data_IF_021887531847
#
_entry.id   IF_021887531847
#
_cell.length_a   1.000
_cell.length_b   1.000
_cell.length_c   1.000
_cell.angle_alpha   90.00
_cell.angle_beta   90.00
_cell.angle_gamma   90.00
#
_symmetry.space_group_name_H-M   'P 1'
#
loop_
_entity.id
_entity.type
_entity.pdbx_description
1 polymer ?
#
# COMPACT_ATOMS: atom_id res chain seq x y z
N UNK A 1 -2.56 -16.38 6.89
CA UNK A 1 -2.19 -16.77 5.72
C UNK A 1 -0.78 -17.43 5.74
N UNK A 2 0.03 -16.79 6.48
CA UNK A 2 1.53 -16.74 6.37
C UNK A 2 2.23 -16.80 5.08
N UNK A 3 2.09 -16.32 4.13
CA UNK A 3 2.59 -15.92 2.66
C UNK A 3 1.79 -15.16 2.13
N UNK A 4 2.44 -13.94 1.93
CA UNK A 4 1.70 -13.17 0.89
C UNK A 4 2.60 -12.29 -0.35
N UNK A 5 1.84 -11.77 -1.18
CA UNK A 5 2.43 -10.99 -2.04
C UNK A 5 2.44 -9.15 -2.37
N UNK A 6 3.40 -8.56 -1.84
CA UNK A 6 3.14 -7.05 -1.88
C UNK A 6 3.73 -6.30 -3.51
N UNK A 7 2.70 -6.02 -4.09
CA UNK A 7 2.71 -5.00 -5.16
C UNK A 7 2.85 -3.57 -5.10
N UNK A 8 3.92 -3.33 -5.45
CA UNK A 8 4.62 -1.63 -5.42
C UNK A 8 4.58 -1.44 -6.74
N UNK A 9 3.04 -0.72 -7.07
CA UNK A 9 3.03 -0.33 -8.85
C UNK A 9 2.21 0.87 -8.41
N UNK A 10 2.77 1.60 -8.86
CA UNK A 10 2.21 3.15 -8.50
C UNK A 10 2.89 3.83 -9.96
N UNK A 11 2.41 5.60 -9.66
CA UNK A 11 3.18 6.65 -10.39
C UNK A 11 4.90 6.47 -10.66
N UNK A 12 5.58 5.77 -9.01
CA UNK A 12 6.86 5.88 -8.94
C UNK A 12 7.04 4.97 -9.78
N UNK A 13 6.70 4.17 -10.01
CA UNK A 13 7.32 2.90 -11.16
C UNK A 13 7.81 3.42 -12.30
N UNK A 14 6.68 4.37 -13.06
CA UNK A 14 7.29 5.01 -14.40
C UNK A 14 8.05 6.59 -14.06
N UNK A 15 8.14 6.61 -12.62
CA UNK A 15 9.43 7.64 -12.49
C UNK A 15 10.63 7.13 -12.11
N UNK A 16 10.65 6.09 -12.28
CA UNK A 16 12.11 5.67 -11.08
C UNK A 16 12.49 6.00 -9.95
N UNK A 17 11.27 6.41 -9.18
CA UNK A 17 11.84 6.63 -7.97
C UNK A 17 11.33 5.59 -6.82
N UNK A 18 11.58 5.46 -5.36
CA UNK A 18 11.28 4.56 -4.10
C UNK A 18 10.17 5.65 -3.56
N UNK A 19 10.51 7.01 -3.15
CA UNK A 19 10.05 7.51 -2.58
C UNK A 19 9.65 9.24 -3.05
N UNK A 20 8.77 9.76 -3.16
CA UNK A 20 8.08 10.71 -3.77
C UNK A 20 9.14 11.78 -4.13
N UNK A 21 9.19 12.34 -5.32
CA UNK A 21 9.70 13.76 -5.50
C UNK A 21 9.02 14.11 -7.18
N UNK A 22 8.64 15.26 -6.45
CA UNK A 22 7.98 16.41 -7.60
C UNK A 22 6.36 16.01 -7.45
N UNK A 23 5.43 16.68 -7.97
CA UNK A 23 4.06 16.25 -8.64
C UNK A 23 4.06 15.94 -9.72
N UNK A 24 4.30 15.05 -10.45
CA UNK A 24 4.40 14.18 -11.90
C UNK A 24 2.48 14.65 -11.85
N UNK A 25 2.74 14.17 -13.71
CA UNK A 25 1.54 14.32 -14.29
C UNK A 25 1.16 13.41 -14.62
N UNK A 26 -0.41 13.50 -14.55
CA UNK A 26 -0.91 12.17 -14.68
C UNK A 26 -0.40 11.41 -15.79
N UNK A 27 -0.26 11.81 -16.56
CA UNK A 27 0.30 11.58 -18.39
C UNK A 27 1.61 10.98 -17.83
N UNK A 28 2.34 10.86 -16.90
CA UNK A 28 3.51 10.18 -16.77
C UNK A 28 3.23 8.56 -16.09
N UNK A 29 1.37 8.41 -15.58
CA UNK A 29 1.48 7.05 -15.17
C UNK A 29 1.15 6.34 -16.88
N UNK A 30 2.73 5.68 -17.58
CA UNK A 30 2.26 5.22 -18.76
C UNK A 30 2.47 3.34 -18.77
N UNK A 31 1.16 2.70 -18.20
CA UNK A 31 1.92 1.00 -18.77
C UNK A 31 1.66 0.88 -20.25
N UNK A 32 1.33 1.35 -20.97
CA UNK A 32 1.15 1.30 -22.62
C UNK A 32 -0.77 0.79 -22.14
N UNK A 33 -1.16 0.63 -23.56
CA UNK A 33 -2.73 0.07 -23.40
C UNK A 33 -2.44 -1.73 -23.41
N UNK A 34 -2.94 -2.05 -22.43
CA UNK A 34 -3.11 -3.61 -22.37
C UNK A 34 -2.06 -4.30 -22.15
N UNK A 35 -0.95 -3.58 -21.27
CA UNK A 35 0.08 -4.33 -21.07
C UNK A 35 0.14 -4.51 -19.34
N UNK A 36 -1.62 -4.15 -18.82
CA UNK A 36 -0.96 -4.92 -17.32
C UNK A 36 -2.46 -5.83 -17.28
N UNK A 37 -1.49 -7.25 -16.96
CA UNK A 37 -1.94 -8.41 -16.93
C UNK A 37 -2.14 -9.33 -15.51
N UNK A 38 -3.36 -8.27 -14.63
CA UNK A 38 -3.39 -8.94 -13.15
C UNK A 38 -3.20 -10.44 -12.83
N UNK A 39 -4.00 -11.05 -14.33
CA UNK A 39 -3.85 -12.55 -14.36
C UNK A 39 -2.73 -13.19 -14.11
N UNK A 40 -1.56 -12.62 -15.02
CA UNK A 40 -0.45 -12.73 -14.51
C UNK A 40 0.22 -12.90 -13.22
N UNK A 41 0.23 -11.64 -12.53
CA UNK A 41 0.16 -11.44 -10.87
C UNK A 41 -0.21 -12.43 -10.13
N UNK A 42 -1.38 -12.57 -10.54
CA UNK A 42 -2.34 -13.60 -9.52
C UNK A 42 -1.78 -15.49 -9.89
N UNK A 43 -1.32 -15.56 -10.71
CA UNK A 43 -0.81 -17.14 -11.22
C UNK A 43 0.64 -16.71 -10.76
N UNK A 44 1.53 -15.80 -10.59
CA UNK A 44 3.01 -15.89 -9.78
C UNK A 44 2.76 -16.02 -8.57
N UNK A 45 1.30 -15.24 -7.91
CA UNK A 45 1.39 -15.82 -6.65
C UNK A 45 1.09 -17.14 -6.25
N UNK A 46 0.22 -17.63 -7.09
CA UNK A 46 -0.17 -19.06 -6.91
C UNK A 46 0.83 -20.00 -6.79
N UNK A 47 1.40 -19.75 -7.61
CA UNK A 47 2.72 -20.61 -8.38
C UNK A 47 3.68 -20.47 -7.39
N UNK A 48 4.28 -19.66 -6.22
CA UNK A 48 4.86 -19.37 -5.48
C UNK A 48 4.26 -19.77 -3.51
N UNK A 49 3.06 -20.10 -3.98
CA UNK A 49 2.60 -20.35 -3.07
C UNK A 49 1.45 -19.97 -2.21
N UNK A 50 1.78 -18.52 -2.61
CA UNK A 50 1.10 -17.21 -1.25
C UNK A 50 -0.87 -17.38 -1.38
N UNK A 51 -0.86 -16.38 -0.82
CA UNK A 51 -2.08 -16.65 -0.01
C UNK A 51 -3.00 -15.68 -0.07
N UNK A 52 -2.16 -14.23 -0.79
CA UNK A 52 -3.06 -13.13 -0.39
C UNK A 52 -1.94 -11.93 -1.47
N UNK A 53 -2.85 -11.28 -1.58
CA UNK A 53 -1.94 -9.80 -2.59
C UNK A 53 -2.50 -8.68 -1.82
N UNK A 54 -1.52 -7.75 -2.05
CA UNK A 54 -2.14 -6.72 -1.08
C UNK A 54 -0.79 -5.40 -2.34
N UNK A 55 -2.04 -4.63 -3.28
CA UNK A 55 -1.44 -3.79 -3.97
C UNK A 55 -1.75 -2.34 -3.46
N UNK A 56 -0.31 -1.09 -3.82
CA UNK A 56 -0.10 -0.24 -3.66
C UNK A 56 -1.30 0.90 -4.27
N UNK A 57 -2.26 1.14 -3.92
CA UNK A 57 -3.74 1.71 -4.28
C UNK A 57 -3.17 3.38 -4.27
N UNK A 58 -2.57 3.67 -3.06
CA UNK A 58 -2.07 5.14 -3.20
C UNK A 58 -0.94 4.92 -2.77
N UNK A 59 0.09 5.56 -2.92
CA UNK A 59 1.31 5.74 -2.69
C UNK A 59 2.01 7.11 -1.49
N UNK A 60 3.17 7.86 -1.39
CA UNK A 60 3.18 8.40 -0.95
C UNK A 60 3.09 9.74 -1.64
N UNK A 61 3.28 9.65 -2.98
CA UNK A 61 3.11 10.62 -4.47
C UNK A 61 1.70 11.31 -4.01
N UNK A 62 0.53 10.55 -4.09
CA UNK A 62 -0.69 10.85 -4.04
C UNK A 62 -1.55 10.23 -4.88
N UNK A 63 -1.23 9.79 -5.84
CA UNK A 63 -1.20 9.25 -7.67
C UNK A 63 -2.63 7.98 -7.03
N UNK A 64 -4.00 8.33 -7.24
CA UNK A 64 -4.66 7.07 -7.04
C UNK A 64 -4.78 5.89 -8.28
N UNK A 65 -4.90 5.03 -7.99
CA UNK A 65 -5.26 3.96 -8.75
C UNK A 65 -6.66 3.40 -9.16
N UNK A 66 -7.51 4.17 -8.59
CA UNK A 66 -8.83 4.09 -9.04
C UNK A 66 -9.63 5.42 -9.15
N UNK A 67 -10.58 5.63 -9.99
CA UNK A 67 -11.92 6.46 -9.72
C UNK A 67 -11.84 7.12 -8.85
N UNK A 68 -11.33 8.23 -8.53
CA UNK A 68 -11.70 8.70 -6.73
C UNK A 68 -12.78 9.73 -6.99
N UNK A 69 -13.86 9.67 -6.40
CA UNK A 69 -15.00 11.01 -5.98
C UNK A 69 -14.10 12.27 -4.95
N UNK A 70 -12.83 12.16 -4.72
CA UNK A 70 -12.16 12.87 -3.73
C UNK A 70 -11.05 13.67 -4.01
N UNK A 71 -10.51 13.20 -5.39
CA UNK A 71 -9.18 13.61 -6.42
C UNK A 71 -9.43 13.78 -7.42
N UNK A 72 -8.85 14.83 -8.52
CA UNK A 72 -8.70 14.24 -9.57
C UNK A 72 -7.28 13.68 -9.95
N UNK A 73 -6.45 13.54 -9.19
CA UNK A 73 -5.19 12.99 -9.56
C UNK A 73 -5.10 11.47 -9.47
N UNK A 74 -5.78 10.57 -10.24
CA UNK A 74 -6.11 9.71 -10.04
C UNK A 74 -5.89 8.76 -11.56
N UNK A 75 -6.26 7.51 -11.65
CA UNK A 75 -6.04 6.88 -13.17
C UNK A 75 -6.79 7.39 -14.26
N UNK A 76 -7.75 8.01 -13.37
CA UNK A 76 -9.11 8.08 -14.60
C UNK A 76 -8.98 9.56 -15.65
N UNK A 77 -7.94 10.61 -15.02
CA UNK A 77 -7.59 11.67 -15.18
C UNK A 77 -7.34 11.61 -16.67
N UNK A 78 -8.43 12.65 -17.35
CA UNK A 78 -8.26 13.65 -18.70
C UNK A 78 -6.67 12.64 -19.18
N UNK A 79 -5.44 13.08 -19.11
CA UNK A 79 -3.82 12.98 -19.00
C UNK A 79 -3.39 11.93 -19.01
N UNK A 80 -3.90 11.19 -17.81
CA UNK A 80 -3.55 9.31 -17.67
C UNK A 80 -3.87 8.49 -19.37
N UNK A 81 -2.98 7.89 -19.69
CA UNK A 81 -2.93 7.32 -21.15
C UNK A 81 -3.86 5.80 -20.45
N UNK A 82 -3.44 5.30 -19.45
CA UNK A 82 -4.05 4.12 -19.19
C UNK A 82 -5.61 3.92 -18.84
N UNK A 83 -6.71 4.62 -17.80
CA UNK A 83 -8.20 5.00 -17.67
C UNK A 83 -8.59 3.84 -17.86
N UNK A 84 -8.12 2.52 -16.77
CA UNK A 84 -9.18 1.70 -16.01
C UNK A 84 -8.66 1.44 -14.35
N UNK A 85 -9.90 1.09 -14.21
CA UNK A 85 -9.38 0.33 -12.49
C UNK A 85 -8.85 -0.72 -12.76
N UNK A 86 -7.78 -0.72 -12.05
CA UNK A 86 -6.34 -1.77 -11.68
C UNK A 86 -6.82 -2.32 -10.73
N UNK A 87 -7.42 -1.60 -9.15
CA UNK A 87 -7.48 -2.60 -8.37
C UNK A 87 -9.15 -3.27 -8.74
N UNK A 88 -10.01 -3.06 -9.43
CA UNK A 88 -11.29 -3.82 -9.94
C UNK A 88 -10.52 -5.16 -10.60
N UNK A 89 -9.20 -4.85 -11.49
CA UNK A 89 -9.01 -6.28 -12.45
C UNK A 89 -7.97 -7.00 -11.17
N UNK A 90 -7.57 -6.54 -10.38
CA UNK A 90 -6.35 -7.55 -9.36
C UNK A 90 -7.67 -8.36 -8.31
N UNK A 91 -8.88 -7.13 -8.24
CA UNK A 91 -9.63 -7.89 -7.19
C UNK A 91 -10.23 -9.39 -8.10
N UNK A 92 -10.38 -8.86 -8.88
CA UNK A 92 -11.16 -10.10 -10.09
C UNK A 92 -10.00 -11.35 -10.51
N UNK A 93 -9.16 -10.99 -10.64
CA UNK A 93 -8.02 -11.64 -10.88
C UNK A 93 -6.89 -12.80 -9.12
N UNK A 94 -7.12 -12.30 -8.80
CA UNK A 94 -6.79 -12.88 -7.57
C UNK A 94 -8.06 -13.39 -6.53
N UNK A 95 -8.87 -13.46 -6.56
CA UNK A 95 -9.77 -13.95 -6.30
C UNK A 95 -10.43 -15.31 -6.95
N UNK A 96 -10.21 -15.65 -8.50
CA UNK A 96 -10.40 -16.12 -8.82
C UNK A 96 -9.43 -17.21 -8.63
N UNK A 97 -8.44 -16.80 -8.44
CA UNK A 97 -7.22 -17.90 -8.19
C UNK A 97 -7.37 -18.74 -6.19
N UNK A 98 -8.33 -18.19 -5.75
CA UNK A 98 -9.01 -18.26 -4.48
C UNK A 98 -7.47 -17.54 -3.39
N UNK A 99 -7.15 -16.25 -4.00
CA UNK A 99 -6.18 -15.38 -2.85
C UNK A 99 -6.96 -14.70 -2.53
N UNK A 100 -6.79 -13.97 -1.06
CA UNK A 100 -7.12 -12.46 0.00
C UNK A 100 -6.62 -11.56 -1.29
N UNK A 101 -7.41 -10.36 -1.00
CA UNK A 101 -6.93 -8.96 -1.61
C UNK A 101 -7.21 -7.46 -0.37
N UNK A 102 -5.68 -7.56 -0.29
CA UNK A 102 -5.63 -6.94 0.85
C UNK A 102 -5.18 -5.01 -0.27
N UNK A 103 -5.36 -3.73 0.04
CA UNK A 103 -4.78 -2.72 -0.42
C UNK A 103 -3.87 -2.04 0.68
N UNK A 104 -3.14 -1.45 -0.22
CA UNK A 104 -2.11 -0.52 0.61
C UNK A 104 -2.51 0.62 0.60
N UNK A 105 -2.31 1.78 1.72
CA UNK A 105 -3.11 3.16 1.72
C UNK A 105 -1.55 4.03 2.13
N UNK A 106 -0.79 4.80 1.53
CA UNK A 106 0.15 5.87 2.62
C UNK A 106 -0.25 6.91 2.76
N UNK A 107 -0.53 7.11 3.98
CA UNK A 107 -1.01 8.27 4.98
C UNK A 107 -0.27 9.49 5.09
N UNK A 108 1.22 9.11 4.80
CA UNK A 108 2.21 10.18 4.60
C UNK A 108 2.33 10.97 3.25
N UNK A 109 2.37 11.98 3.17
CA UNK A 109 2.68 13.14 2.37
C UNK A 109 4.19 13.69 2.45
N UNK A 110 5.10 13.91 1.68
CA UNK A 110 6.28 14.51 1.87
C UNK A 110 6.11 16.01 2.47
N UNK A 111 5.60 16.56 2.20
CA UNK A 111 4.51 17.91 3.25
C UNK A 111 4.24 17.88 4.18
N UNK A 112 3.63 16.52 4.92
CA UNK A 112 3.32 15.98 5.96
C UNK A 112 4.46 16.57 6.90
N UNK A 113 4.42 17.56 7.62
CA UNK A 113 5.91 18.47 8.33
C UNK A 113 7.35 18.65 8.22
N UNK A 114 7.17 18.95 6.65
CA UNK A 114 7.84 19.27 5.86
C UNK A 114 7.86 20.40 4.55
N UNK A 115 7.17 21.70 5.29
CA UNK A 115 6.74 22.66 4.49
C UNK A 115 7.48 23.64 3.40
N UNK A 116 8.67 22.86 3.02
CA UNK A 116 8.88 23.19 1.61
C UNK A 116 8.98 22.33 0.58
N UNK A 117 8.29 21.36 0.51
CA UNK A 117 7.70 19.89 -0.51
C UNK A 117 6.09 20.19 -0.72
N UNK A 118 5.59 21.37 -0.26
CA UNK A 118 4.52 21.26 -1.14
C UNK A 118 3.97 21.14 -2.43
N UNK A 119 4.99 20.99 -3.37
CA UNK A 119 5.00 20.58 -4.90
C UNK A 119 4.85 18.99 -4.89
N UNK A 120 4.46 18.65 -4.41
CA UNK A 120 4.37 17.08 -4.66
C UNK A 120 3.19 16.38 -4.61
N UNK A 121 2.01 17.12 -4.02
CA UNK A 121 0.87 16.72 -3.33
C UNK A 121 -0.24 16.54 -4.02
N UNK A 122 -1.37 16.09 -3.89
CA UNK A 122 -2.53 16.28 -4.48
C UNK A 122 -3.49 17.86 -4.10
N UNK A 123 -3.67 18.72 -4.58
CA UNK A 123 -4.43 19.86 -4.38
C UNK A 123 -4.84 19.84 -2.81
N UNK A 124 -5.52 18.85 -2.33
CA UNK A 124 -6.92 18.30 -0.99
C UNK A 124 -5.95 17.77 -0.07
N UNK A 125 -4.55 17.68 -0.34
CA UNK A 125 -3.87 17.21 0.60
C UNK A 125 -2.18 18.25 0.77
N UNK A 126 -2.40 19.55 0.05
CA UNK A 126 -1.20 20.81 0.31
C UNK A 126 -1.57 21.14 1.75
N UNK A 127 -0.66 21.07 2.19
CA UNK A 127 -0.17 22.00 4.11
C UNK A 127 -0.35 23.45 3.75
N UNK A 128 0.05 23.49 2.43
CA UNK A 128 -0.02 24.85 2.41
C UNK A 128 -1.27 26.22 2.35
N UNK A 129 -2.25 24.55 2.10
CA UNK A 129 -3.80 25.44 1.95
C UNK A 129 -4.85 24.86 2.77
N UNK A 130 -4.23 23.80 3.07
CA UNK A 130 -5.34 22.73 3.84
C UNK A 130 -4.19 22.19 5.37
N UNK A 131 -5.39 22.52 6.73
CA UNK A 131 -4.88 22.01 8.11
C UNK A 131 -4.91 20.44 7.78
N UNK A 132 -4.30 20.02 9.03
CA UNK A 132 -3.76 18.68 9.17
C UNK A 132 -5.30 17.73 9.42
N UNK A 133 -6.39 18.38 9.92
CA UNK A 133 -7.67 17.71 10.03
C UNK A 133 -8.31 17.88 8.85
N UNK A 134 -8.37 18.50 7.78
CA UNK A 134 -8.86 18.46 6.52
C UNK A 134 -8.22 17.58 5.63
N UNK A 135 -6.71 17.40 5.79
CA UNK A 135 -6.04 16.43 4.97
C UNK A 135 -6.21 15.18 5.87
N UNK A 136 -6.58 15.18 6.75
CA UNK A 136 -6.75 13.28 7.92
C UNK A 136 -8.41 13.15 6.95
N UNK A 137 -9.50 14.18 7.32
CA UNK A 137 -10.83 14.10 6.51
C UNK A 137 -10.83 13.24 4.76
N UNK A 138 -10.29 14.11 4.27
CA UNK A 138 -9.74 13.27 2.77
C UNK A 138 -9.30 12.50 3.04
N UNK A 139 -8.78 11.88 3.61
CA UNK A 139 -7.84 10.15 3.38
C UNK A 139 -8.96 9.76 4.06
N UNK A 140 -9.37 9.69 5.56
CA UNK A 140 -10.94 9.14 5.87
C UNK A 140 -11.97 8.43 4.91
N UNK A 141 -12.34 9.55 4.15
CA UNK A 141 -13.13 9.75 3.13
C UNK A 141 -12.73 8.67 1.60
N UNK A 142 -10.73 8.62 1.65
CA UNK A 142 -11.03 7.99 0.72
C UNK A 142 -10.49 6.66 0.95
N UNK A 143 -10.41 6.28 2.63
CA UNK A 143 -10.61 4.69 3.08
C UNK A 143 -11.85 4.67 2.93
N UNK A 144 -12.94 5.06 3.33
CA UNK A 144 -14.22 4.98 3.15
C UNK A 144 -14.74 4.54 1.49
N UNK A 145 -14.16 4.96 0.41
CA UNK A 145 -14.62 4.98 -0.66
C UNK A 145 -13.67 3.76 -1.42
N UNK A 146 -12.79 3.09 -0.66
CA UNK A 146 -12.50 1.95 -1.26
C UNK A 146 -12.78 0.88 -0.64
N UNK A 147 -13.36 0.79 0.67
CA UNK A 147 -14.12 0.20 1.32
C UNK A 147 -15.32 -0.47 0.60
N UNK A 148 -15.82 1.22 0.03
CA UNK A 148 -17.18 0.58 -0.32
C UNK A 148 -17.33 0.15 -1.67
N UNK A 149 -16.41 0.55 -2.42
CA UNK A 149 -16.28 0.11 -3.66
C UNK A 149 -15.57 -1.32 -4.04
N UNK A 150 -15.08 -1.88 -2.80
CA UNK A 150 -13.93 -2.88 -3.15
C UNK A 150 -14.61 -3.70 -2.05
N UNK A 151 -15.59 -4.61 -1.68
CA UNK A 151 -16.22 -5.14 -0.52
C UNK A 151 -15.78 -6.76 -0.54
N UNK A 152 -14.85 -6.79 -1.44
CA UNK A 152 -14.17 -8.37 -1.50
C UNK A 152 -12.56 -8.03 -0.25
N UNK A 153 -12.21 -6.92 -0.55
CA UNK A 153 -10.94 -6.80 0.80
C UNK A 153 -11.02 -6.88 2.13
N UNK A 154 -10.39 -7.47 1.96
CA UNK A 154 -10.04 -8.43 3.67
C UNK A 154 -8.87 -7.36 4.37
N UNK A 155 -8.47 -6.43 4.14
CA UNK A 155 -7.20 -5.97 4.80
C UNK A 155 -6.95 -4.53 4.33
N UNK A 156 -6.45 -3.68 4.89
CA UNK A 156 -5.82 -2.28 4.62
C UNK A 156 -4.37 -2.11 5.38
N UNK A 157 -3.35 -2.23 4.50
CA UNK A 157 -2.31 -2.00 5.33
C UNK A 157 -1.96 -0.60 5.12
N UNK A 158 -1.96 -0.29 6.37
CA UNK A 158 -1.56 1.29 6.12
C UNK A 158 -0.11 1.81 6.71
N UNK A 159 0.45 2.72 5.51
CA UNK A 159 1.93 2.88 5.29
C UNK A 159 1.99 4.39 5.88
N UNK A 160 3.45 4.73 6.62
CA UNK A 160 3.94 5.70 6.80
C UNK A 160 2.79 6.78 7.83
N UNK A 161 2.05 6.14 8.37
CA UNK A 161 1.04 6.34 9.91
C UNK A 161 1.86 6.77 10.82
N UNK A 162 1.34 7.45 11.77
CA UNK A 162 2.03 7.89 12.69
C UNK A 162 0.92 9.21 13.96
N UNK A 163 0.96 9.00 14.70
CA UNK A 163 0.25 10.07 15.75
C UNK A 163 0.59 11.61 15.33
N UNK A 164 1.23 11.83 14.64
CA UNK A 164 1.38 13.28 14.16
C UNK A 164 0.03 13.61 12.94
N UNK A 165 -0.62 12.52 12.55
CA UNK A 165 -1.29 12.22 10.96
C UNK A 165 -2.48 11.67 11.90
N UNK A 166 -2.87 10.98 12.92
CA UNK A 166 -3.96 11.10 13.84
C UNK A 166 -4.10 9.67 14.69
N UNK A 167 -4.47 9.69 15.73
CA UNK A 167 -4.31 8.09 16.64
C UNK A 167 -4.94 6.68 16.06
N UNK A 168 -4.21 5.81 16.28
CA UNK A 168 -4.48 4.69 15.93
C UNK A 168 -6.00 4.00 16.06
N UNK A 169 -6.12 4.43 17.04
CA UNK A 169 -7.63 4.09 17.31
C UNK A 169 -8.92 4.60 16.53
N UNK A 170 -8.40 6.12 16.55
CA UNK A 170 -9.66 6.70 15.38
C UNK A 170 -9.45 5.96 14.13
N UNK A 171 -8.60 6.03 13.28
CA UNK A 171 -8.53 5.54 12.14
C UNK A 171 -9.55 3.70 12.29
N UNK A 172 -8.77 2.85 13.27
CA UNK A 172 -9.69 1.81 13.70
C UNK A 172 -10.98 1.67 13.76
N UNK A 173 -11.82 2.75 14.39
CA UNK A 173 -12.87 3.36 14.65
C UNK A 173 -13.60 3.61 13.30
N UNK A 174 -12.97 4.18 12.58
CA UNK A 174 -13.58 4.22 11.16
C UNK A 174 -13.86 3.13 10.32
N UNK A 175 -12.46 2.53 10.13
CA UNK A 175 -12.63 1.44 9.13
C UNK A 175 -13.75 0.58 10.12
N UNK A 176 -13.79 0.38 11.17
CA UNK A 176 -14.47 -1.11 12.00
C UNK A 176 -16.34 -0.35 11.60
N UNK A 177 -16.45 0.86 11.88
CA UNK A 177 -17.89 1.51 11.60
C UNK A 177 -18.18 1.46 9.86
N UNK A 178 -17.10 1.32 8.95
CA UNK A 178 -17.63 0.71 7.62
C UNK A 178 -17.57 -0.49 7.56
N UNK A 179 -16.37 -1.33 7.69
CA UNK A 179 -16.45 -2.74 7.45
C UNK A 179 -16.09 -3.38 9.21
N UNK A 180 -16.78 -4.04 9.65
CA UNK A 180 -16.23 -4.43 10.83
C UNK A 180 -15.16 -5.58 10.65
N UNK A 181 -15.45 -6.03 9.90
CA UNK A 181 -14.55 -7.14 9.28
C UNK A 181 -12.88 -7.19 8.47
N UNK A 182 -13.31 -6.25 8.02
CA UNK A 182 -11.38 -5.65 7.36
C UNK A 182 -10.51 -6.03 8.34
N UNK A 183 -8.88 -6.08 8.11
CA UNK A 183 -8.33 -6.31 9.13
C UNK A 183 -7.13 -5.18 8.67
N UNK A 184 -6.48 -4.66 9.82
CA UNK A 184 -5.89 -3.35 9.66
C UNK A 184 -4.23 -3.65 10.31
N UNK A 185 -3.63 -3.50 9.15
CA UNK A 185 -2.47 -2.86 10.03
C UNK A 185 -1.45 -1.59 10.04
N UNK A 186 -0.27 -1.00 11.02
CA UNK A 186 0.54 -0.11 10.77
C UNK A 186 1.88 -0.39 10.29
N UNK A 187 2.31 0.42 9.00
CA UNK A 187 3.57 0.34 9.22
C UNK A 187 4.72 1.73 9.45
N UNK A 188 4.29 2.09 10.46
CA UNK A 188 4.70 3.29 11.31
C UNK A 188 5.32 4.29 10.69
N UNK A 189 5.70 5.42 10.54
CA UNK A 189 6.65 6.33 9.94
C UNK A 189 7.44 6.28 10.98
N UNK A 190 7.49 6.13 12.28
CA UNK A 190 8.57 6.19 13.17
C UNK A 190 9.08 4.86 13.53
N UNK A 191 10.68 4.43 13.09
CA UNK A 191 10.98 3.10 12.99
C UNK A 191 10.97 2.23 14.04
N UNK A 192 11.03 3.09 15.22
CA UNK A 192 11.22 2.46 16.55
C UNK A 192 9.54 1.86 16.84
N UNK A 193 8.78 2.56 16.36
CA UNK A 193 6.83 2.00 16.62
C UNK A 193 6.89 0.77 15.69
N UNK A 194 7.78 0.46 14.60
CA UNK A 194 7.72 -0.59 14.04
C UNK A 194 8.02 -2.25 14.51
N UNK A 195 6.48 -3.20 14.48
CA UNK A 195 6.12 -3.81 15.34
C UNK A 195 5.31 -3.72 16.37
N UNK A 196 4.79 -2.96 16.73
CA UNK A 196 3.72 -2.63 17.59
C UNK A 196 2.78 -2.79 17.08
N UNK A 197 1.38 -3.33 17.92
CA UNK A 197 -0.02 -3.68 17.69
C UNK A 197 -0.87 -2.80 18.22
N UNK A 198 -0.79 -1.55 17.19
CA UNK A 198 -1.96 -0.60 17.79
C UNK A 198 -3.32 -0.87 16.54
N UNK A 199 -3.41 -1.99 15.74
CA UNK A 199 -3.79 -2.74 14.98
C UNK A 199 -3.82 -3.99 14.98
N UNK A 200 -4.74 -4.45 14.25
CA UNK A 200 -5.38 -5.88 14.14
C UNK A 200 -3.47 -6.70 13.91
N UNK A 201 -2.77 -6.09 12.94
CA UNK A 201 -1.28 -6.92 12.47
C UNK A 201 -0.42 -5.82 13.02
N UNK A 202 0.94 -6.29 13.94
CA UNK A 202 1.83 -5.38 13.64
C UNK A 202 2.91 -5.77 12.65
N UNK A 203 3.65 -4.49 11.98
CA UNK A 203 4.10 -4.44 10.99
C UNK A 203 5.70 -4.24 11.37
N UNK A 204 6.63 -5.36 10.89
CA UNK A 204 8.18 -5.18 10.30
C UNK A 204 8.47 -4.83 9.13
N UNK A 205 9.11 -4.11 8.46
CA UNK A 205 9.29 -3.40 7.60
C UNK A 205 11.09 -3.82 7.26
N UNK A 206 11.51 -5.12 6.58
CA UNK A 206 12.32 -5.62 6.60
C UNK A 206 13.34 -5.80 8.00
N UNK A 207 12.70 -6.24 8.77
CA UNK A 207 13.35 -6.94 9.61
C UNK A 207 12.47 -7.84 10.44
N UNK A 208 12.71 -8.98 11.21
CA UNK A 208 12.28 -10.10 11.86
C UNK A 208 11.88 -9.10 13.36
N UNK A 209 10.84 -10.06 13.79
CA UNK A 209 10.16 -9.79 14.94
C UNK A 209 10.92 -10.41 16.10
N UNK A 210 10.91 -10.20 16.99
CA UNK A 210 11.77 -11.20 18.16
C UNK A 210 11.61 -12.46 18.20
N UNK A 211 12.53 -13.26 18.79
CA UNK A 211 11.74 -14.59 18.71
C UNK A 211 10.45 -15.47 19.43
N UNK A 212 10.82 -14.43 20.76
CA UNK A 212 9.25 -14.58 22.25
C UNK A 212 8.80 -13.54 21.62
N UNK A 213 8.45 -13.01 19.93
CA UNK A 213 6.85 -12.34 19.88
C UNK A 213 5.14 -13.78 19.69
N UNK A 214 4.58 -12.60 20.46
CA UNK A 214 3.61 -13.09 20.43
C UNK A 214 2.50 -12.83 20.00
N UNK A 215 2.44 -11.30 19.89
CA UNK A 215 1.27 -10.72 18.91
C UNK A 215 1.75 -11.12 17.08
N UNK A 216 0.24 -11.35 16.83
CA UNK A 216 0.32 -11.65 15.42
C UNK A 216 1.00 -9.94 14.39
N UNK A 217 2.41 -10.86 13.44
CA UNK A 217 3.16 -10.14 12.96
C UNK A 217 3.24 -10.11 11.49
N UNK A 218 3.18 -9.29 10.72
CA UNK A 218 3.62 -9.08 9.17
C UNK A 218 4.93 -8.55 9.20
N UNK A 219 5.88 -9.17 8.31
CA UNK A 219 7.44 -8.58 8.10
C UNK A 219 7.20 -8.48 6.12
N UNK A 220 7.40 -7.41 5.66
CA UNK A 220 7.73 -7.11 4.48
C UNK A 220 9.03 -6.97 3.89
N UNK A 221 9.36 -7.79 2.78
CA UNK A 221 10.82 -7.41 2.38
C UNK A 221 10.66 -7.35 0.85
N UNK A 222 11.73 -6.59 0.37
CA UNK A 222 11.82 -6.59 -0.89
C UNK A 222 12.57 -7.76 -2.24
N UNK A 223 11.67 -8.11 -3.04
CA UNK A 223 12.67 -9.23 -4.01
C UNK A 223 13.57 -7.98 -4.44
N UNK A 224 13.49 -7.33 -4.95
CA UNK A 224 15.02 -6.30 -5.41
C UNK A 224 15.59 -5.51 -5.16
N UNK A 225 16.19 -4.62 -5.66
CA UNK A 225 17.02 -3.86 -4.83
C UNK A 225 16.08 -2.41 -4.35
N UNK A 226 14.79 -2.71 -4.75
CA UNK A 226 13.66 -1.11 -4.62
C UNK A 226 12.26 -1.95 -3.91
N UNK A 227 11.33 -1.37 -3.48
CA UNK A 227 10.06 -1.79 -3.65
C UNK A 227 9.64 -1.72 -5.05
N UNK A 228 9.22 -0.51 -5.70
CA UNK A 228 9.32 -0.74 -7.27
C UNK A 228 9.78 -1.24 -7.93
N UNK A 229 9.53 -1.79 -8.93
CA UNK A 229 10.39 -2.35 -10.24
C UNK A 229 11.26 -1.22 -10.57
N UNK A 230 12.85 -1.36 -11.25
CA UNK A 230 13.52 -0.47 -11.63
C UNK A 230 14.52 -1.38 -13.40
N UNK A 231 14.71 -0.50 -13.93
CA UNK A 231 15.33 -1.44 -15.14
C UNK A 231 16.76 -1.77 -14.83
N UNK A 232 17.38 -3.40 -14.76
CA UNK A 232 18.82 -3.67 -14.28
C UNK A 232 18.61 -3.72 -13.48
N UNK A 233 17.79 -4.17 -11.98
CA UNK A 233 17.86 -4.93 -11.07
C UNK A 233 17.92 -5.89 -11.31
N UNK A 234 18.49 -7.06 -10.05
CA UNK A 234 18.11 -8.74 -10.11
C UNK A 234 17.38 -8.51 -8.77
N UNK A 235 16.78 -9.92 -8.78
CA UNK A 235 15.90 -10.29 -8.01
C UNK A 235 16.79 -11.47 -7.01
N UNK A 236 16.54 -11.19 -6.00
CA UNK A 236 17.06 -11.76 -4.47
C UNK A 236 16.61 -13.60 -4.82
N UNK A 237 18.11 -14.49 -4.08
CA UNK A 237 17.29 -15.49 -4.57
C UNK A 237 16.04 -15.98 -4.04
N UNK A 238 15.63 -17.08 -4.63
CA UNK A 238 14.66 -18.11 -4.12
C UNK A 238 14.99 -18.49 -2.22
N UNK A 239 16.10 -18.96 -2.42
CA UNK A 239 16.79 -19.99 -0.37
C UNK A 239 17.09 -18.52 -0.48
N UNK A 240 17.18 -17.18 -0.20
CA UNK A 240 16.89 -15.99 0.64
C UNK A 240 15.61 -15.47 1.13
N UNK A 241 15.07 -15.58 -0.01
CA UNK A 241 13.36 -15.50 0.11
C UNK A 241 12.86 -16.80 1.36
N UNK A 242 13.16 -17.84 1.29
CA UNK A 242 12.63 -18.68 2.22
C UNK A 242 13.24 -18.42 3.14
N UNK A 243 14.64 -18.28 3.39
CA UNK A 243 15.05 -18.08 4.84
C UNK A 243 14.41 -16.93 5.54
N UNK A 244 13.96 -16.00 4.83
CA UNK A 244 13.45 -15.37 5.62
C UNK A 244 12.00 -15.16 6.04
N UNK A 245 11.53 -16.05 5.20
CA UNK A 245 9.98 -16.60 5.52
C UNK A 245 9.99 -17.66 6.35
N UNK A 246 10.68 -18.41 6.81
CA UNK A 246 10.93 -19.82 7.79
C UNK A 246 11.08 -18.45 9.33
N UNK A 247 11.92 -17.36 8.81
CA UNK A 247 12.68 -17.17 9.90
C UNK A 247 11.26 -15.99 10.71
N UNK A 248 9.94 -15.66 9.82
CA UNK A 248 9.01 -15.33 10.06
C UNK A 248 7.94 -15.92 10.68
N UNK A 249 7.83 -16.76 10.31
CA UNK A 249 6.92 -17.86 10.86
C UNK A 249 7.19 -18.17 11.69
N UNK A 250 8.51 -18.96 12.27
CA UNK A 250 8.90 -19.15 13.60
C UNK A 250 8.96 -17.86 15.00
N UNK A 251 8.57 -16.40 14.38
CA UNK A 251 8.56 -15.26 14.89
C UNK A 251 7.07 -15.28 15.55
N UNK A 252 5.75 -15.99 15.22
CA UNK A 252 4.49 -15.36 15.05
C UNK A 252 4.28 -14.56 13.56
N UNK A 253 5.13 -14.61 12.95
CA UNK A 253 4.60 -13.69 11.58
C UNK A 253 4.66 -14.19 10.35
N UNK A 254 3.77 -13.37 9.63
CA UNK A 254 3.64 -13.25 8.31
C UNK A 254 4.53 -13.05 7.52
N UNK A 255 5.00 -13.41 6.35
CA UNK A 255 5.85 -13.42 5.83
C UNK A 255 5.39 -12.53 4.17
#
# INVERSE_FOLDING_TARGET
LKFGMFLHYNMATYKNIEWVSGYHSPADFNPGVDTIDTDAWADAAVSAGMKYGVLTVKHVSGFCLWDSEYTTYDIMHPDCPYKKDIIAQFITSFKSRGLKVGLFYGWRHPGFGDTNNYKVLPPECDPATHTLEEQNEFQKAQIAELLEKYPDVFYIWNDAFDDQVMPADEILTHIRNIRPNVLTCSNWWDWGKKGTPYLDIAVKELRHFPENNTAPGETCWKLEQGWFWKEGTGAASAQSAMGNMATAHSRNSNF
#
